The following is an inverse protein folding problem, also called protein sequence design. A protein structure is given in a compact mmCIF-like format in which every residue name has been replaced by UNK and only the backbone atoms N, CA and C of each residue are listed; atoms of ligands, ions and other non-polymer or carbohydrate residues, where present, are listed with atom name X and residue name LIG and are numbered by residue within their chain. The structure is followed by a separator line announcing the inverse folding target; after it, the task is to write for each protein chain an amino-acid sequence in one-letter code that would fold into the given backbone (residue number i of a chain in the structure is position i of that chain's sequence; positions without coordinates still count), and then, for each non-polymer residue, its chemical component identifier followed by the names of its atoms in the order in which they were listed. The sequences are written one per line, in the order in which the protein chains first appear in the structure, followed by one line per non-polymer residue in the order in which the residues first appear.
data_IF_024371119431
#
_entry.id   IF_024371119431
#
_cell.length_a   1.000
_cell.length_b   1.000
_cell.length_c   1.000
_cell.angle_alpha   90.00
_cell.angle_beta   90.00
_cell.angle_gamma   90.00
#
_symmetry.space_group_name_H-M   'P 1'
#
loop_
_entity.id
_entity.type
_entity.pdbx_description
1 polymer ?
#
# COMPACT_ATOMS: atom_id res chain seq x y z
N UNK A 1 -61.37 7.95 -13.54
CA UNK A 1 -60.32 8.83 -14.00
C UNK A 1 -59.37 9.47 -13.42
N UNK A 2 -58.27 9.22 -14.12
CA UNK A 2 -56.68 9.33 -13.43
C UNK A 2 -56.46 10.94 -12.48
N UNK A 3 -56.18 10.23 -11.36
CA UNK A 3 -55.17 11.44 -10.34
C UNK A 3 -53.56 11.33 -10.97
N UNK A 4 -53.50 11.94 -11.31
CA UNK A 4 -51.71 12.75 -11.39
C UNK A 4 -51.14 12.75 -10.39
N UNK A 5 -50.20 12.08 -10.15
CA UNK A 5 -48.67 12.54 -9.40
C UNK A 5 -47.57 13.63 -9.92
N UNK A 6 -47.52 14.41 -8.95
CA UNK A 6 -46.40 14.91 -9.21
C UNK A 6 -45.11 14.62 -9.31
N UNK A 7 -44.49 15.07 -10.21
CA UNK A 7 -42.80 14.64 -10.29
C UNK A 7 -42.27 15.67 -8.90
N UNK A 8 -41.03 14.97 -8.55
CA UNK A 8 -40.50 15.10 -7.64
C UNK A 8 -39.45 16.58 -8.44
N UNK A 9 -39.43 17.55 -7.99
CA UNK A 9 -38.50 18.91 -7.91
C UNK A 9 -37.13 18.46 -7.76
N UNK A 10 -36.48 18.48 -8.22
CA UNK A 10 -35.21 17.89 -8.38
C UNK A 10 -34.07 19.41 -8.25
N UNK A 11 -33.67 19.60 -6.70
CA UNK A 11 -32.53 20.43 -5.85
C UNK A 11 -31.69 20.80 -6.98
N UNK A 12 -31.22 21.79 -6.87
CA UNK A 12 -29.48 21.91 -7.98
C UNK A 12 -28.13 21.35 -6.76
N UNK A 13 -27.96 20.87 -7.68
CA UNK A 13 -26.21 20.43 -6.72
C UNK A 13 -25.69 21.77 -6.09
N UNK A 14 -25.03 21.50 -4.95
CA UNK A 14 -24.34 22.37 -4.32
C UNK A 14 -23.01 22.88 -5.19
N UNK A 15 -22.99 24.12 -5.27
CA UNK A 15 -21.74 24.56 -6.33
C UNK A 15 -20.21 23.64 -5.74
N UNK A 16 -19.75 23.66 -5.71
CA UNK A 16 -18.30 22.71 -5.81
C UNK A 16 -17.28 24.30 -4.67
N UNK A 17 -17.33 23.84 -3.28
CA UNK A 17 -16.39 24.87 -2.07
C UNK A 17 -15.39 25.18 -3.04
N UNK A 18 -15.05 26.94 -3.44
CA UNK A 18 -14.19 27.77 -3.61
C UNK A 18 -12.92 27.17 -3.45
N UNK A 19 -12.05 27.17 -4.38
CA UNK A 19 -10.33 26.58 -4.33
C UNK A 19 -9.57 27.37 -3.35
N UNK A 20 -9.78 27.74 -2.06
CA UNK A 20 -8.64 28.33 -1.47
C UNK A 20 -7.50 27.37 -1.53
N UNK A 21 -6.36 28.46 -1.74
CA UNK A 21 -5.22 27.85 -2.38
C UNK A 21 -4.38 26.60 -1.52
N UNK A 22 -4.77 25.30 -1.22
CA UNK A 22 -4.31 24.64 -0.55
C UNK A 22 -2.71 24.07 -1.06
N UNK A 23 -1.78 25.13 -2.05
CA UNK A 23 -0.89 25.18 -1.78
C UNK A 23 0.40 25.42 -1.22
N UNK A 24 0.04 26.19 -0.49
CA UNK A 24 1.45 26.82 0.34
C UNK A 24 1.28 26.36 1.83
N UNK A 25 0.20 25.78 2.44
CA UNK A 25 0.29 25.34 3.76
C UNK A 25 0.96 23.74 3.94
N UNK A 26 0.96 23.33 3.32
CA UNK A 26 1.72 21.47 2.73
C UNK A 26 2.99 21.87 3.26
N UNK A 27 3.49 22.62 2.18
CA UNK A 27 5.03 22.96 2.17
C UNK A 27 5.44 23.51 3.42
N UNK A 28 4.76 24.57 3.98
CA UNK A 28 5.63 25.27 5.43
C UNK A 28 5.60 23.94 6.34
N UNK A 29 4.92 22.79 6.41
CA UNK A 29 5.31 21.93 7.37
C UNK A 29 6.13 20.93 7.22
N UNK A 30 6.27 20.87 5.97
CA UNK A 30 8.22 19.90 5.31
C UNK A 30 9.22 20.97 5.56
N UNK A 31 8.82 21.90 5.91
CA UNK A 31 10.15 23.01 5.94
C UNK A 31 10.79 23.28 7.43
N UNK A 32 9.84 23.05 7.95
CA UNK A 32 9.85 22.63 9.84
C UNK A 32 10.51 21.53 9.94
N UNK A 33 9.84 20.57 9.58
CA UNK A 33 10.04 19.26 9.78
C UNK A 33 11.81 18.81 9.43
N UNK A 34 12.12 19.27 7.86
CA UNK A 34 13.44 19.56 7.65
C UNK A 34 14.14 20.03 8.17
N UNK A 35 13.90 21.26 9.35
CA UNK A 35 14.79 22.30 9.80
C UNK A 35 15.33 21.75 11.55
N UNK A 36 14.54 20.79 11.63
CA UNK A 36 14.44 20.27 13.15
C UNK A 36 15.43 18.88 12.94
N UNK A 37 15.19 18.37 11.40
CA UNK A 37 16.39 17.14 11.04
C UNK A 37 17.73 17.85 10.94
N UNK A 38 17.51 19.16 10.06
CA UNK A 38 19.14 19.49 10.14
C UNK A 38 19.69 20.22 11.53
N UNK A 39 19.20 20.43 12.11
CA UNK A 39 19.48 20.84 13.75
C UNK A 39 20.04 19.77 14.10
N UNK A 40 18.85 18.91 14.37
CA UNK A 40 19.84 17.30 14.79
C UNK A 40 20.80 16.18 13.95
N UNK A 41 21.20 17.00 12.99
CA UNK A 41 22.48 16.20 11.88
C UNK A 41 21.79 15.16 11.33
N UNK A 42 20.52 15.08 11.01
CA UNK A 42 19.84 13.79 10.20
C UNK A 42 19.75 14.39 8.87
N UNK A 43 20.29 13.48 7.65
CA UNK A 43 20.34 13.68 6.68
C UNK A 43 19.34 14.07 5.98
N UNK A 44 18.69 15.35 5.22
CA UNK A 44 17.49 15.70 4.70
C UNK A 44 17.57 15.42 3.59
N UNK A 45 16.27 15.02 2.95
CA UNK A 45 16.48 14.67 1.39
C UNK A 45 16.08 15.83 0.69
N UNK A 46 16.24 16.29 -0.33
CA UNK A 46 15.86 17.43 -1.24
C UNK A 46 14.91 17.06 -2.17
N UNK A 47 13.73 17.76 -2.67
CA UNK A 47 12.79 18.01 -3.26
C UNK A 47 13.10 17.03 -4.93
N UNK A 48 14.38 17.54 -5.20
CA UNK A 48 14.80 16.85 -6.65
C UNK A 48 15.21 15.33 -6.19
N UNK A 49 15.81 15.04 -5.13
CA UNK A 49 16.07 13.74 -4.87
C UNK A 49 14.69 12.72 -4.66
N UNK A 50 13.92 13.64 -4.18
CA UNK A 50 12.41 12.75 -3.77
C UNK A 50 11.62 13.07 -5.57
N UNK A 51 12.09 13.66 -5.97
CA UNK A 51 11.40 13.63 -7.38
C UNK A 51 12.25 13.00 -8.31
N UNK A 52 13.46 12.60 -8.60
CA UNK A 52 14.42 11.76 -9.14
C UNK A 52 13.96 9.88 -8.92
N UNK A 53 13.51 9.74 -7.37
CA UNK A 53 13.09 8.67 -7.37
C UNK A 53 11.91 8.40 -7.56
N UNK A 54 11.01 9.11 -7.82
CA UNK A 54 9.61 8.70 -8.49
C UNK A 54 9.72 8.92 -10.00
N UNK A 55 11.21 8.76 -10.54
CA UNK A 55 11.27 9.03 -12.25
C UNK A 55 11.16 7.46 -12.68
N UNK A 56 11.56 6.44 -11.78
CA UNK A 56 11.46 4.93 -12.30
C UNK A 56 10.98 3.98 -11.12
N UNK A 57 9.66 3.30 -11.28
CA UNK A 57 9.00 2.87 -11.07
C UNK A 57 7.53 2.63 -11.89
N UNK A 58 7.44 2.03 -12.65
CA UNK A 58 6.52 1.04 -13.26
C UNK A 58 6.04 -0.43 -12.39
N UNK A 59 5.27 -0.99 -12.46
CA UNK A 59 4.72 -2.40 -11.72
C UNK A 59 6.00 -3.26 -12.25
N UNK A 60 6.45 -3.94 -11.41
CA UNK A 60 7.68 -5.08 -12.03
C UNK A 60 6.79 -5.90 -12.62
N UNK A 61 7.38 -6.45 -13.94
CA UNK A 61 6.86 -6.76 -14.56
C UNK A 61 6.90 -8.28 -14.50
N UNK A 62 6.76 -9.21 -13.54
CA UNK A 62 6.79 -10.15 -12.72
C UNK A 62 5.21 -10.87 -13.63
N UNK A 63 5.40 -12.00 -14.53
CA UNK A 63 4.21 -12.21 -14.66
C UNK A 63 2.98 -13.09 -14.00
N UNK A 64 1.60 -12.23 -14.44
CA UNK A 64 0.34 -12.83 -13.31
C UNK A 64 0.73 -12.21 -12.06
N UNK A 65 1.59 -11.34 -11.27
CA UNK A 65 1.69 -10.32 -10.52
C UNK A 65 1.25 -9.27 -10.89
N UNK A 66 0.45 -8.48 -9.83
CA UNK A 66 -0.22 -7.22 -10.08
C UNK A 66 0.06 -6.27 -8.82
N UNK A 67 0.24 -5.20 -8.72
CA UNK A 67 0.61 -3.84 -7.98
C UNK A 67 1.98 -4.45 -6.93
N UNK A 68 2.29 -5.35 -8.06
CA UNK A 68 4.24 -5.65 -7.43
C UNK A 68 4.90 -4.04 -7.76
N UNK A 69 5.63 -4.15 -6.70
CA UNK A 69 6.98 -3.01 -6.72
C UNK A 69 8.10 -3.01 -6.31
N UNK A 70 9.48 -3.10 -6.36
CA UNK A 70 10.98 -2.69 -5.30
C UNK A 70 10.44 -1.70 -4.66
N UNK A 71 10.07 -1.05 -3.37
CA UNK A 71 9.87 0.00 -2.54
C UNK A 71 11.65 0.59 -2.40
N UNK A 72 12.39 0.11 -2.92
CA UNK A 72 13.67 0.75 -3.27
C UNK A 72 13.87 2.10 -4.07
N UNK A 73 14.80 3.09 -3.28
CA UNK A 73 14.54 4.36 -3.78
C UNK A 73 13.97 5.36 -3.62
N UNK A 74 12.88 4.74 -1.92
CA UNK A 74 11.84 5.71 -1.03
C UNK A 74 13.07 6.59 -0.12
N UNK A 75 12.95 8.05 -0.01
CA UNK A 75 13.91 8.05 0.74
C UNK A 75 12.98 7.75 2.16
N UNK A 76 14.08 8.11 3.29
CA UNK A 76 14.26 7.65 4.57
C UNK A 76 15.49 8.75 5.31
N UNK A 77 14.92 8.69 6.60
CA UNK A 77 16.68 8.82 7.61
C UNK A 77 17.43 7.97 7.62
N UNK A 78 18.55 8.32 6.82
CA UNK A 78 19.77 7.99 6.90
C UNK A 78 20.29 7.97 5.19
N UNK A 79 19.16 8.06 4.55
CA UNK A 79 18.92 7.82 2.98
C UNK A 79 18.05 7.48 2.03
N UNK A 80 18.07 6.54 1.23
CA UNK A 80 17.12 5.50 0.31
C UNK A 80 16.92 4.59 0.95
N UNK A 81 15.29 3.71 0.69
CA UNK A 81 15.55 2.70 0.59
C UNK A 81 16.62 1.44 -0.31
N UNK A 82 17.16 0.58 -0.17
CA UNK A 82 18.08 -0.47 -0.59
C UNK A 82 17.10 -0.85 -1.64
N UNK A 83 17.10 -0.92 -3.39
CA UNK A 83 16.37 -2.00 -3.71
C UNK A 83 16.64 -3.19 -3.46
N UNK A 84 15.96 -4.34 -3.74
CA UNK A 84 15.86 -5.76 -3.53
C UNK A 84 15.55 -6.02 -2.13
N UNK A 85 15.20 -4.96 -1.23
CA UNK A 85 15.08 -5.00 -0.18
C UNK A 85 13.95 -5.22 0.52
N UNK A 86 13.03 -4.84 0.34
CA UNK A 86 11.39 -4.73 0.23
C UNK A 86 10.93 -4.42 -0.85
N UNK A 87 9.61 -5.08 -1.27
CA UNK A 87 8.67 -5.62 -1.94
C UNK A 87 7.36 -5.49 -1.68
N UNK A 88 6.24 -4.96 -2.51
CA UNK A 88 5.04 -4.96 -2.05
C UNK A 88 3.92 -5.45 -3.53
N UNK A 89 2.98 -6.53 -3.33
CA UNK A 89 2.02 -6.84 -4.14
C UNK A 89 1.40 -7.06 -3.79
N UNK A 90 0.19 -7.15 -4.66
CA UNK A 90 -1.28 -8.26 -4.31
C UNK A 90 -0.84 -9.37 -4.33
N UNK A 91 -2.30 -10.47 -4.09
CA UNK A 91 -2.01 -12.01 -3.56
C UNK A 91 -1.34 -12.58 -4.45
N UNK A 92 -0.23 -13.44 -3.83
CA UNK A 92 0.48 -14.46 -4.66
C UNK A 92 -0.05 -15.38 -5.42
N UNK A 93 -1.63 -15.64 -5.36
CA UNK A 93 -1.83 -16.92 -6.34
C UNK A 93 -2.08 -16.11 -8.11
N UNK A 94 -2.50 -14.92 -7.98
CA UNK A 94 -2.39 -14.28 -8.86
C UNK A 94 -1.00 -14.48 -9.91
N UNK A 95 0.01 -15.45 -9.22
CA UNK A 95 1.51 -15.28 -9.98
C UNK A 95 1.70 -16.62 -10.82
N UNK A 96 2.25 -16.52 -12.07
CA UNK A 96 2.35 -17.55 -12.88
C UNK A 96 4.09 -18.10 -12.08
N UNK A 97 4.39 -19.46 -12.71
CA UNK A 97 5.29 -20.09 -12.07
C UNK A 97 6.75 -18.72 -12.86
N UNK A 98 6.19 -18.36 -14.03
CA UNK A 98 7.49 -17.85 -14.67
C UNK A 98 7.56 -16.24 -13.76
N UNK A 99 6.48 -15.94 -13.27
CA UNK A 99 6.18 -14.32 -11.92
C UNK A 99 7.30 -15.03 -10.69
N UNK A 100 6.95 -16.43 -10.38
CA UNK A 100 7.70 -16.54 -8.97
C UNK A 100 9.43 -16.56 -9.90
N UNK A 101 10.22 -17.28 -10.57
CA UNK A 101 11.15 -17.32 -11.82
C UNK A 101 11.70 -15.88 -11.49
N UNK A 102 10.86 -15.11 -12.49
CA UNK A 102 11.12 -13.26 -12.02
C UNK A 102 11.58 -12.88 -11.04
N UNK A 103 10.60 -13.09 -10.47
CA UNK A 103 10.66 -12.62 -8.82
C UNK A 103 12.11 -12.70 -7.84
N UNK A 104 12.02 -13.96 -7.77
CA UNK A 104 13.67 -15.12 -7.24
C UNK A 104 15.19 -14.24 -7.66
N UNK A 105 14.63 -14.27 -9.04
CA UNK A 105 16.04 -13.51 -9.83
C UNK A 105 16.41 -12.22 -9.33
N UNK A 106 14.91 -11.51 -9.01
CA UNK A 106 14.89 -9.52 -8.38
C UNK A 106 15.31 -9.34 -7.01
N UNK A 107 15.72 -11.15 -6.49
CA UNK A 107 16.04 -10.73 -5.11
C UNK A 107 14.95 -11.06 -4.24
N UNK A 108 13.98 -11.57 -4.44
CA UNK A 108 12.98 -11.87 -3.52
C UNK A 108 13.04 -13.20 -2.82
N UNK A 109 12.70 -13.10 -1.17
CA UNK A 109 13.60 -14.75 -0.89
C UNK A 109 12.02 -14.91 0.06
N UNK A 110 11.06 -13.80 0.16
CA UNK A 110 9.85 -14.55 1.13
C UNK A 110 8.59 -13.83 0.89
N UNK A 111 7.70 -14.26 0.91
CA UNK A 111 6.78 -13.28 1.03
C UNK A 111 5.71 -13.50 2.53
N UNK A 112 5.32 -12.34 2.81
CA UNK A 112 4.65 -12.01 3.85
C UNK A 112 3.24 -12.00 3.84
N UNK A 113 1.73 -12.80 3.51
CA UNK A 113 0.55 -12.58 3.54
C UNK A 113 -0.02 -12.25 4.83
N UNK A 114 -0.76 -10.58 4.74
CA UNK A 114 -1.12 -10.39 5.50
C UNK A 114 -2.99 -10.58 6.01
N UNK A 115 -3.37 -11.80 4.82
CA UNK A 115 -4.95 -11.80 5.06
C UNK A 115 -5.28 -12.80 6.07
N UNK A 116 -6.61 -12.29 6.45
CA UNK A 116 -6.99 -13.38 7.45
C UNK A 116 -7.06 -14.74 6.61
N UNK A 117 -7.17 -15.95 7.52
CA UNK A 117 -6.93 -17.50 6.55
C UNK A 117 -8.17 -17.91 5.93
N UNK A 118 -9.37 -16.76 6.52
CA UNK A 118 -10.56 -17.45 5.98
C UNK A 118 -10.60 -16.60 4.62
N UNK A 119 -10.29 -15.18 4.38
CA UNK A 119 -10.51 -15.12 2.65
C UNK A 119 -9.48 -16.32 1.65
N UNK A 120 -10.05 -16.11 0.62
CA UNK A 120 -10.25 -16.96 -0.72
C UNK A 120 -8.45 -17.34 -1.10
N UNK A 121 -8.44 -18.46 -1.05
CA UNK A 121 -6.71 -18.88 -1.49
C UNK A 121 -7.18 -20.10 -1.75
N UNK A 122 -5.76 -20.33 -2.75
CA UNK A 122 -5.28 -20.78 -3.80
C UNK A 122 -3.89 -21.32 -3.19
N UNK A 123 -3.54 -22.57 -3.93
CA UNK A 123 -1.82 -22.95 -3.63
C UNK A 123 -1.31 -21.79 -4.37
N UNK A 124 -0.11 -21.12 -3.76
CA UNK A 124 0.95 -20.10 -4.36
C UNK A 124 1.83 -21.28 -5.33
N UNK A 125 1.26 -21.93 -7.06
CA UNK A 125 1.92 -22.79 -7.57
C UNK A 125 3.48 -22.18 -7.58
N UNK A 126 4.39 -22.54 -7.53
CA UNK A 126 5.18 -22.06 -7.97
C UNK A 126 6.60 -21.30 -6.75
N UNK A 127 6.02 -21.19 -5.82
CA UNK A 127 6.77 -20.63 -5.02
C UNK A 127 7.64 -21.56 -3.99
N UNK A 128 7.90 -22.74 -3.87
CA UNK A 128 8.64 -23.78 -3.09
C UNK A 128 9.43 -24.06 -4.45
N UNK A 129 9.47 -24.06 -5.79
CA UNK A 129 9.83 -24.17 -7.00
C UNK A 129 10.95 -23.59 -6.90
N UNK A 130 11.36 -22.72 -6.38
CA UNK A 130 12.08 -21.11 -7.07
C UNK A 130 12.36 -20.55 -5.14
N UNK A 131 12.41 -21.18 -4.36
CA UNK A 131 12.90 -21.74 -2.83
C UNK A 131 12.29 -20.36 -2.37
N UNK A 132 11.10 -19.49 -2.83
CA UNK A 132 10.83 -18.42 -2.14
C UNK A 132 9.57 -18.67 -0.49
N UNK A 133 9.81 -18.41 0.36
CA UNK A 133 9.23 -18.67 1.52
C UNK A 133 7.58 -18.25 1.65
N UNK A 134 6.84 -18.95 2.10
CA UNK A 134 5.18 -17.93 2.34
C UNK A 134 5.30 -17.98 3.31
N UNK A 135 4.66 -17.05 4.64
CA UNK A 135 3.83 -17.02 5.68
C UNK A 135 3.31 -15.81 5.78
N UNK A 136 2.15 -16.41 6.93
CA UNK A 136 0.80 -15.94 6.78
C UNK A 136 1.25 -14.63 8.37
N UNK A 137 0.31 -13.60 8.31
CA UNK A 137 0.64 -12.68 9.21
C UNK A 137 -0.36 -11.55 9.23
N UNK A 138 -1.71 -12.62 9.48
CA UNK A 138 -3.08 -11.60 9.27
C UNK A 138 -3.36 -10.45 10.35
N UNK A 139 -3.57 -9.38 9.97
CA UNK A 139 -3.42 -8.00 10.54
C UNK A 139 -4.98 -7.28 10.84
N UNK A 140 -6.01 -8.39 10.44
CA UNK A 140 -7.20 -7.87 10.68
C UNK A 140 -8.10 -9.08 11.37
N UNK A 141 -9.39 -9.06 11.71
CA UNK A 141 -10.08 -9.79 12.97
C UNK A 141 -11.56 -9.64 11.89
N UNK A 142 -11.94 -11.00 10.99
CA UNK A 142 -13.48 -10.59 10.46
C UNK A 142 -14.45 -11.52 11.51
N UNK A 143 -14.24 -12.01 12.73
CA UNK A 143 -14.96 -11.91 13.93
C UNK A 143 -15.15 -11.02 14.93
N UNK A 144 -14.62 -9.89 14.73
CA UNK A 144 -14.63 -8.69 15.54
C UNK A 144 -15.83 -8.02 14.99
N UNK A 145 -16.93 -7.77 16.20
CA UNK A 145 -17.80 -6.52 15.45
C UNK A 145 -17.64 -5.27 14.57
N UNK A 146 -16.75 -4.66 15.87
CA UNK A 146 -16.90 -3.22 15.23
C UNK A 146 -15.92 -3.28 14.16
N UNK A 147 -14.99 -4.01 13.59
CA UNK A 147 -14.50 -4.05 12.27
C UNK A 147 -15.38 -4.64 11.25
N UNK A 148 -16.05 -5.24 11.55
CA UNK A 148 -17.36 -5.97 10.96
C UNK A 148 -18.44 -4.30 10.63
N UNK A 149 -18.79 -3.83 11.29
CA UNK A 149 -19.28 -2.64 11.37
C UNK A 149 -19.11 -1.40 10.74
N UNK A 150 -17.61 -1.35 11.04
CA UNK A 150 -16.73 -0.51 10.36
C UNK A 150 -16.38 -0.23 8.92
N UNK A 151 -15.90 -1.61 8.18
CA UNK A 151 -15.03 -2.58 7.47
C UNK A 151 -15.99 -2.78 6.34
N UNK A 152 -17.01 -2.72 5.88
CA UNK A 152 -17.67 -3.57 5.25
C UNK A 152 -17.62 -2.88 3.68
N UNK A 153 -17.37 -3.89 2.91
CA UNK A 153 -17.41 -5.08 2.72
C UNK A 153 -15.73 -5.55 3.28
N UNK A 154 -14.67 -4.31 3.06
CA UNK A 154 -13.45 -4.60 3.57
C UNK A 154 -12.49 -3.43 3.97
N UNK A 155 -11.98 -2.64 4.06
CA UNK A 155 -10.87 -2.14 4.76
C UNK A 155 -10.46 -1.76 3.28
N UNK A 156 -11.15 -0.40 2.78
CA UNK A 156 -10.97 0.38 1.18
C UNK A 156 -10.61 1.49 1.03
N UNK A 157 -10.14 2.36 1.98
CA UNK A 157 -10.07 3.48 2.50
C UNK A 157 -8.82 3.90 3.43
N UNK A 158 -8.11 4.95 3.14
CA UNK A 158 -6.94 5.49 4.18
C UNK A 158 -7.63 6.66 5.35
N UNK A 159 -8.46 6.93 5.01
CA UNK A 159 -9.51 7.25 5.97
C UNK A 159 -9.85 6.16 7.45
N UNK A 160 -9.77 5.09 6.80
CA UNK A 160 -10.33 3.87 7.47
C UNK A 160 -8.69 3.96 8.68
N UNK A 161 -7.48 3.83 8.19
CA UNK A 161 -6.17 3.18 8.81
C UNK A 161 -6.32 3.78 10.05
N UNK A 162 -7.07 4.77 11.04
CA UNK A 162 -6.76 5.19 12.09
C UNK A 162 -7.63 4.19 13.09
N UNK A 163 -8.75 3.97 12.33
CA UNK A 163 -9.82 3.44 13.49
C UNK A 163 -8.67 1.74 13.58
N UNK A 164 -9.08 1.21 11.75
CA UNK A 164 -7.86 -0.05 11.99
C UNK A 164 -6.56 -0.20 12.51
N UNK A 165 -5.85 0.73 12.87
CA UNK A 165 -5.07 0.47 14.04
C UNK A 165 -5.27 0.92 15.76
N UNK A 166 -6.79 1.36 15.58
CA UNK A 166 -6.91 1.52 17.41
C UNK A 166 -7.53 -0.01 17.29
N UNK A 167 -8.43 -0.63 16.33
CA UNK A 167 -8.62 -1.73 16.83
C UNK A 167 -7.35 -3.15 16.90
N UNK A 168 -6.53 -3.02 15.73
CA UNK A 168 -5.40 -3.88 15.60
C UNK A 168 -4.17 -3.35 15.72
N UNK A 169 -3.97 -2.73 16.38
CA UNK A 169 -2.20 -1.90 16.18
C UNK A 169 -1.43 -3.14 16.44
N UNK A 170 -1.83 -4.07 17.50
CA UNK A 170 -0.40 -4.86 18.16
C UNK A 170 -0.02 -6.05 16.60
N UNK A 171 -1.52 -6.19 16.02
CA UNK A 171 -1.25 -6.93 14.64
C UNK A 171 -0.41 -6.32 13.90
N UNK A 172 -0.70 -5.23 13.40
CA UNK A 172 -0.03 -4.37 13.05
C UNK A 172 1.76 -4.29 13.21
N UNK A 173 1.86 -3.81 14.18
CA UNK A 173 2.92 -3.76 14.76
C UNK A 173 3.97 -5.34 15.05
N UNK A 174 3.07 -6.13 14.77
CA UNK A 174 3.90 -7.53 14.73
C UNK A 174 4.03 -7.90 13.27
N UNK A 175 3.51 -7.19 12.24
CA UNK A 175 3.53 -7.87 11.22
C UNK A 175 4.98 -6.84 9.96
N UNK A 176 4.95 -5.47 11.21
CA UNK A 176 6.38 -4.67 11.04
C UNK A 176 7.21 -5.49 11.31
N UNK A 177 7.14 -5.71 12.55
CA UNK A 177 8.12 -6.49 13.23
C UNK A 177 8.74 -8.06 12.30
N UNK A 178 7.62 -8.67 12.13
CA UNK A 178 7.87 -9.44 10.98
C UNK A 178 8.42 -9.42 10.15
N UNK A 179 8.02 -8.43 8.97
CA UNK A 179 9.13 -8.14 7.89
C UNK A 179 10.32 -7.44 8.21
N UNK A 180 10.71 -6.98 9.28
CA UNK A 180 12.25 -6.50 9.98
C UNK A 180 13.04 -7.99 10.29
N UNK A 181 12.22 -8.36 11.21
CA UNK A 181 12.96 -10.01 11.23
C UNK A 181 13.48 -10.87 10.17
N UNK A 182 12.25 -11.09 8.97
CA UNK A 182 12.53 -11.76 8.13
C UNK A 182 14.16 -11.18 6.75
N UNK A 183 13.84 -9.94 6.95
CA UNK A 183 15.06 -9.36 6.49
C UNK A 183 14.91 -8.79 4.94
N UNK A 184 15.79 -8.91 4.04
CA UNK A 184 15.97 -8.48 2.70
C UNK A 184 15.04 -9.18 1.70
N UNK A 185 14.79 -8.79 1.00
CA UNK A 185 13.96 -9.64 -0.31
C UNK A 185 12.33 -10.24 -0.06
N UNK A 186 11.80 -9.45 0.97
CA UNK A 186 10.41 -9.58 1.94
C UNK A 186 9.48 -9.29 1.04
N UNK A 187 8.43 -9.43 0.52
CA UNK A 187 7.14 -8.84 -0.46
C UNK A 187 6.26 -9.37 1.04
N UNK A 188 5.22 -8.06 0.72
CA UNK A 188 4.53 -7.78 1.83
C UNK A 188 3.15 -7.79 0.79
N UNK A 189 2.49 -8.50 1.46
CA UNK A 189 1.01 -8.92 0.28
C UNK A 189 -0.30 -8.77 1.16
N UNK A 190 -1.53 -8.19 0.33
CA UNK A 190 -2.64 -8.57 0.91
C UNK A 190 -3.54 -9.18 -0.23
N UNK A 191 -4.46 -8.85 -0.37
CA UNK A 191 -5.69 -9.59 -1.73
C UNK A 191 -5.17 -8.42 -2.48
N UNK A 192 -5.54 -7.02 -2.94
CA UNK A 192 -5.21 -5.79 -3.73
C UNK A 192 -3.77 -5.73 -3.12
N UNK A 193 -3.19 -5.98 -2.39
CA UNK A 193 -2.01 -5.02 -2.11
C UNK A 193 -2.08 -4.14 -1.92
N UNK A 194 -3.06 -3.22 -1.66
CA UNK A 194 -3.64 -1.57 -1.59
C UNK A 194 -3.42 -1.02 0.01
N UNK A 195 -5.06 -1.62 0.65
CA UNK A 195 -5.01 -1.23 1.71
C UNK A 195 -3.80 -1.82 3.08
N UNK A 196 -4.15 -2.87 3.19
CA UNK A 196 -3.34 -3.59 4.75
C UNK A 196 -2.17 -3.18 3.88
N UNK A 197 -1.36 -3.70 2.62
CA UNK A 197 0.01 -3.73 2.23
C UNK A 197 0.23 -2.20 2.77
N UNK A 198 -0.33 -1.44 2.15
CA UNK A 198 -0.18 0.19 2.08
C UNK A 198 -0.11 0.35 3.62
N UNK A 199 -0.63 0.14 4.32
CA UNK A 199 -0.22 0.21 5.81
C UNK A 199 0.41 -0.13 6.35
N UNK A 200 1.21 -1.38 6.13
CA UNK A 200 2.19 -2.55 6.69
C UNK A 200 3.51 -1.91 6.71
N UNK A 201 3.61 -1.82 4.91
CA UNK A 201 4.84 -0.98 4.12
C UNK A 201 4.75 0.72 4.87
N UNK A 202 3.78 1.33 4.96
CA UNK A 202 3.94 2.67 5.16
C UNK A 202 4.33 3.25 6.64
N UNK A 203 3.49 2.39 7.64
CA UNK A 203 3.81 2.15 9.13
C UNK A 203 5.56 2.08 9.14
N UNK A 204 5.85 0.77 8.35
CA UNK A 204 7.51 0.88 8.27
C UNK A 204 8.39 1.92 7.71
N UNK A 205 8.09 2.11 6.62
CA UNK A 205 8.67 3.35 5.79
C UNK A 205 8.37 4.35 6.98
N UNK A 206 7.30 4.73 7.12
CA UNK A 206 7.23 6.36 8.43
C UNK A 206 8.11 6.07 9.54
N UNK A 207 8.39 4.97 10.11
CA UNK A 207 9.20 4.68 11.43
C UNK A 207 10.43 4.59 10.51
N UNK A 208 10.87 4.53 9.47
CA UNK A 208 12.25 5.14 8.87
C UNK A 208 12.12 5.97 8.85
N UNK A 209 11.40 6.95 8.43
CA UNK A 209 11.36 8.30 8.36
C UNK A 209 10.96 9.06 7.15
N UNK A 210 10.45 7.91 6.13
CA UNK A 210 9.99 8.52 5.31
C UNK A 210 9.23 9.61 4.77
N UNK A 211 9.35 10.60 3.63
CA UNK A 211 8.13 11.90 3.70
C UNK A 211 6.80 10.99 3.28
N UNK A 212 5.86 12.13 4.60
CA UNK A 212 4.03 11.86 3.84
C UNK A 212 4.24 11.94 2.15
N UNK A 213 4.78 12.30 1.46
CA UNK A 213 4.68 12.86 -0.06
C UNK A 213 4.74 11.49 -0.38
N UNK A 214 5.99 10.64 -0.02
CA UNK A 214 6.26 9.72 -0.45
C UNK A 214 5.13 8.50 -0.62
N UNK A 215 5.19 8.31 0.88
CA UNK A 215 3.67 7.23 1.26
C UNK A 215 2.25 7.56 0.48
N UNK A 216 1.73 8.71 -0.01
CA UNK A 216 0.86 9.69 -0.53
C UNK A 216 0.93 8.48 -2.04
N UNK A 217 1.96 8.74 -2.62
CA UNK A 217 2.85 8.44 -4.03
C UNK A 217 2.53 6.93 -4.10
N UNK A 218 2.82 6.22 -3.24
CA UNK A 218 2.96 4.60 -3.19
C UNK A 218 1.32 4.59 -3.02
N UNK A 219 0.55 5.00 -2.53
CA UNK A 219 -0.77 4.47 -2.59
C UNK A 219 -1.69 4.78 -3.33
N UNK A 220 -1.79 5.92 -4.04
CA UNK A 220 -1.92 6.71 -5.30
C UNK A 220 -1.35 5.22 -6.45
N UNK A 221 -0.42 5.23 -6.45
CA UNK A 221 -0.44 4.01 -7.55
C UNK A 221 -0.51 2.58 -7.08
N UNK A 222 -0.35 2.11 -5.85
CA UNK A 222 -1.40 1.17 -6.37
C UNK A 222 -3.24 1.17 -5.81
N UNK A 223 -3.80 2.14 -6.12
CA UNK A 223 -5.12 2.52 -6.56
C UNK A 223 -5.29 2.51 -7.72
N UNK A 224 -4.46 3.24 -8.60
CA UNK A 224 -4.19 2.89 -10.06
C UNK A 224 -3.94 1.80 -10.83
N UNK A 225 -2.87 0.98 -9.66
CA UNK A 225 -2.49 -0.61 -10.53
C UNK A 225 -3.78 -1.54 -10.55
N UNK A 226 -4.94 -1.74 -8.83
CA UNK A 226 -6.06 -2.09 -8.66
C UNK A 226 -7.13 -1.52 -9.86
N UNK A 227 -7.10 -0.06 -9.91
CA UNK A 227 -8.46 -0.06 -10.97
C UNK A 227 -7.88 -0.48 -12.73
N UNK A 228 -6.16 -0.70 -12.91
CA UNK A 228 -5.99 -0.80 -14.31
C UNK A 228 -6.15 -2.77 -13.88
N UNK A 229 -5.90 -3.11 -13.35
CA UNK A 229 -6.51 -5.04 -13.00
C UNK A 229 -7.72 -4.97 -13.06
N UNK A 230 -8.62 -4.43 -12.87
CA UNK A 230 -10.54 -4.19 -12.83
C UNK A 230 -10.63 -3.90 -14.44
N UNK A 231 -9.77 -2.97 -15.08
CA UNK A 231 -10.28 -2.81 -16.36
C UNK A 231 -9.83 -3.66 -17.21
N UNK A 232 -8.92 -4.35 -17.38
CA UNK A 232 -8.29 -5.57 -18.21
C UNK A 232 -9.04 -7.13 -17.69
N UNK A 233 -9.31 -6.94 -16.76
CA UNK A 233 -10.17 -8.48 -16.03
C UNK A 233 -11.95 -8.10 -16.73
N UNK A 234 -12.05 -6.78 -17.07
CA UNK A 234 -13.66 -6.81 -17.61
C UNK A 234 -14.12 -6.81 -18.89
N UNK A 235 -12.61 -7.04 -19.42
CA UNK A 235 -12.55 -6.97 -21.20
C UNK A 235 -12.58 -8.85 -21.78
N UNK A 236 -12.75 -9.45 -20.90
CA UNK A 236 -12.53 -10.98 -21.52
C UNK A 236 -13.31 -11.39 -20.95
#
# INVERSE_FOLDING_TARGET
MTGVVPEPVRAPAPEPPAHCGEGDAAVALDERAADERRAAGLPVVTRAEFDASRASVDDLPWPGAFNARDLGGIPVDGGVVRRGVLFRSGQPEAWTPAGWREAAAGGVRRVLDLRDPREPRSRPDGAEAVGIAVAHCAVDDPDDAAFRERFVPYLDHTAGYRDFVGMFGDRVAAAVGRVVADGPGTVVCCSAGRDRTGLVTGMLLRALGAPIAALQDADERAVRSVNHRHLVRTTR
#
